data_IF_233444844319
#
_entry.id   IF_233444844319
#
_cell.length_a   1.000
_cell.length_b   1.000
_cell.length_c   1.000
_cell.angle_alpha   90.00
_cell.angle_beta   90.00
_cell.angle_gamma   90.00
#
_symmetry.space_group_name_H-M   'P 1'
#
loop_
_entity.id
_entity.type
_entity.pdbx_description
1 polymer ?
#
# COMPACT_ATOMS: atom_id res chain seq x y z
N UNK A 1 36.82 29.26 13.27
CA UNK A 1 36.46 31.07 13.08
C UNK A 1 36.26 31.14 12.08
N UNK A 2 35.05 31.69 11.42
CA UNK A 2 34.57 32.12 10.35
C UNK A 2 34.73 31.72 9.05
N UNK A 3 33.90 31.16 8.49
CA UNK A 3 32.83 31.51 7.01
C UNK A 3 33.37 32.16 6.37
N UNK A 4 33.42 31.81 4.73
CA UNK A 4 32.94 32.78 3.76
C UNK A 4 32.57 31.69 2.50
N UNK A 5 31.23 31.57 2.45
CA UNK A 5 30.67 31.79 1.33
C UNK A 5 31.47 32.38 -0.07
N UNK A 6 31.75 32.12 -1.44
CA UNK A 6 31.88 32.37 -2.55
C UNK A 6 30.79 31.81 -3.57
N UNK A 7 29.75 31.63 -4.28
CA UNK A 7 29.16 30.77 -5.57
C UNK A 7 29.90 32.01 -6.57
N UNK A 8 30.74 31.56 -7.48
CA UNK A 8 31.31 32.38 -8.79
C UNK A 8 30.35 31.61 -9.99
N UNK A 9 29.32 31.91 -10.74
CA UNK A 9 28.98 32.07 -11.74
C UNK A 9 29.92 32.28 -12.90
N UNK A 10 30.13 31.44 -13.98
CA UNK A 10 31.11 32.16 -15.59
C UNK A 10 30.65 30.86 -16.43
N UNK A 11 29.75 30.66 -16.97
CA UNK A 11 29.68 30.83 -18.16
C UNK A 11 30.91 30.05 -19.48
N UNK A 12 30.34 29.22 -20.02
CA UNK A 12 29.58 29.27 -21.65
C UNK A 12 29.53 27.36 -21.92
N UNK A 13 28.25 27.37 -22.21
CA UNK A 13 26.87 27.35 -22.95
C UNK A 13 27.56 25.98 -24.15
N UNK A 14 26.70 24.95 -24.22
CA UNK A 14 26.59 24.40 -25.55
C UNK A 14 25.05 23.86 -25.64
N UNK A 15 24.41 23.96 -26.35
CA UNK A 15 23.14 23.36 -26.46
C UNK A 15 22.76 22.75 -28.09
N UNK A 16 23.58 21.64 -28.01
CA UNK A 16 23.41 20.62 -28.84
C UNK A 16 24.48 19.35 -28.54
N UNK A 17 23.53 17.98 -28.53
CA UNK A 17 23.35 16.62 -28.54
C UNK A 17 22.78 15.76 -28.36
N UNK A 18 21.34 15.61 -28.17
CA UNK A 18 20.34 14.78 -27.79
C UNK A 18 20.31 13.28 -27.65
N UNK A 19 21.42 12.75 -26.60
CA UNK A 19 21.34 11.60 -26.69
C UNK A 19 21.31 11.86 -24.91
N UNK A 20 20.23 11.53 -24.89
CA UNK A 20 19.94 11.62 -23.34
C UNK A 20 19.97 9.82 -23.04
N UNK A 21 20.92 9.95 -21.94
CA UNK A 21 21.31 9.02 -20.78
C UNK A 21 19.70 8.05 -20.19
N UNK A 22 19.07 7.48 -20.55
CA UNK A 22 18.11 6.32 -19.78
C UNK A 22 18.71 5.98 -18.93
N UNK A 23 18.44 6.49 -17.82
CA UNK A 23 18.66 6.01 -16.37
C UNK A 23 17.25 5.40 -15.99
N UNK A 24 16.78 3.84 -16.59
CA UNK A 24 15.79 2.97 -16.59
C UNK A 24 15.16 3.03 -14.88
N UNK A 25 14.52 3.56 -14.90
CA UNK A 25 13.97 3.69 -13.21
C UNK A 25 13.22 2.68 -13.04
N UNK A 26 13.99 1.21 -12.38
CA UNK A 26 13.43 -0.31 -11.97
C UNK A 26 12.54 0.55 -10.81
N UNK A 27 11.39 1.07 -11.38
CA UNK A 27 10.24 1.29 -10.23
C UNK A 27 9.85 -0.26 -9.73
N UNK A 28 10.04 -0.11 -8.22
CA UNK A 28 9.32 -1.16 -7.52
C UNK A 28 7.77 -1.14 -7.99
N UNK A 29 7.43 -2.14 -8.18
CA UNK A 29 5.94 -2.49 -8.59
C UNK A 29 5.33 -2.49 -6.48
N UNK A 30 5.49 -1.10 -6.03
CA UNK A 30 4.50 -1.08 -5.21
C UNK A 30 3.67 -1.93 -4.85
N UNK A 31 3.52 -3.65 -4.70
CA UNK A 31 1.95 -4.28 -4.58
C UNK A 31 1.10 -3.75 -3.45
N UNK A 32 -0.03 -3.53 -4.42
CA UNK A 32 -1.12 -3.13 -2.64
C UNK A 32 -1.88 -4.11 -2.16
N UNK A 33 -0.42 -4.41 -1.05
CA UNK A 33 -0.50 -5.28 -0.17
C UNK A 33 -1.91 -5.59 1.20
N UNK A 34 -2.45 -4.76 1.10
CA UNK A 34 -4.01 -3.49 1.45
C UNK A 34 -4.98 -4.09 0.92
N UNK A 35 -5.01 -3.98 -0.26
CA UNK A 35 -6.41 -4.03 -0.99
C UNK A 35 -6.40 -5.45 -2.24
N UNK A 36 -5.00 -5.56 -2.14
CA UNK A 36 -5.11 -6.76 -3.74
C UNK A 36 -3.86 -7.55 -3.52
N UNK A 37 -3.97 -8.55 -2.42
CA UNK A 37 -2.70 -9.38 -1.90
C UNK A 37 -3.01 -10.55 -3.32
N UNK A 38 -1.56 -10.68 -4.16
CA UNK A 38 -1.53 -11.19 -5.04
C UNK A 38 -1.36 -12.66 -4.60
N UNK A 39 -1.46 -12.96 -3.24
CA UNK A 39 -1.44 -14.31 -3.36
C UNK A 39 -2.75 -14.95 -2.40
N UNK A 40 -4.21 -14.45 -2.73
CA UNK A 40 -4.85 -14.89 -2.20
C UNK A 40 -6.04 -15.09 -3.34
N UNK A 41 -6.00 -14.64 -4.84
CA UNK A 41 -6.71 -15.20 -5.45
C UNK A 41 -6.32 -15.79 -6.76
N UNK A 42 -7.91 -16.64 -6.98
CA UNK A 42 -8.15 -17.34 -8.19
C UNK A 42 -8.82 -17.34 -8.82
N UNK A 43 -8.11 -17.21 -10.22
CA UNK A 43 -8.77 -16.44 -11.45
C UNK A 43 -9.34 -15.51 -10.86
N UNK A 44 -10.34 -14.92 -11.52
CA UNK A 44 -11.17 -13.64 -10.98
C UNK A 44 -11.71 -13.69 -9.70
N UNK A 45 -12.11 -14.47 -9.27
CA UNK A 45 -12.49 -14.41 -8.03
C UNK A 45 -11.61 -14.06 -6.90
N UNK A 46 -12.29 -12.99 -5.97
CA UNK A 46 -10.96 -12.85 -4.50
C UNK A 46 -11.54 -13.75 -3.63
N UNK A 47 -10.79 -13.93 -2.78
CA UNK A 47 -11.04 -15.03 -1.49
C UNK A 47 -11.81 -14.30 -0.52
N UNK A 48 -12.26 -13.31 -0.20
CA UNK A 48 -12.80 -12.24 0.78
C UNK A 48 -14.63 -13.00 0.20
N UNK A 49 -14.69 -13.05 -1.31
CA UNK A 49 -16.28 -13.01 -1.98
C UNK A 49 -16.34 -14.73 -1.53
N UNK A 50 -15.59 -15.33 -1.68
CA UNK A 50 -15.64 -16.65 -1.43
C UNK A 50 -15.90 -17.01 0.19
N UNK A 51 -14.91 -16.37 0.82
CA UNK A 51 -15.52 -16.25 2.39
C UNK A 51 -17.00 -15.90 3.05
N UNK A 52 -17.38 -14.70 2.17
CA UNK A 52 -18.61 -14.09 2.49
C UNK A 52 -19.64 -15.31 1.81
N UNK A 53 -19.42 -15.55 0.70
CA UNK A 53 -20.57 -16.53 0.09
C UNK A 53 -20.92 -17.74 1.36
N UNK A 54 -19.12 -18.51 1.57
CA UNK A 54 -19.69 -19.33 2.52
C UNK A 54 -20.56 -19.17 4.07
N UNK A 55 -19.71 -18.14 4.59
CA UNK A 55 -20.35 -17.95 6.18
C UNK A 55 -21.59 -16.92 5.98
N UNK A 56 -22.13 -16.27 5.06
CA UNK A 56 -23.20 -15.67 4.89
C UNK A 56 -23.09 -13.97 5.84
N UNK A 57 -24.09 -13.25 5.21
CA UNK A 57 -23.47 -12.17 6.13
C UNK A 57 -23.20 -11.51 7.05
N UNK A 58 -23.54 -12.40 8.26
CA UNK A 58 -23.50 -11.98 10.15
C UNK A 58 -22.32 -12.84 10.29
N UNK A 59 -22.20 -14.21 9.83
CA UNK A 59 -20.55 -15.01 9.70
C UNK A 59 -19.69 -14.18 9.41
N UNK A 60 -19.95 -13.21 7.86
CA UNK A 60 -18.91 -12.22 7.06
C UNK A 60 -18.22 -11.13 8.22
N UNK A 61 -20.00 -10.49 8.73
CA UNK A 61 -19.35 -9.50 9.69
C UNK A 61 -18.45 -9.76 10.75
N UNK A 62 -18.97 -10.74 11.42
CA UNK A 62 -17.84 -11.47 12.71
C UNK A 62 -16.48 -11.75 12.30
N UNK A 63 -16.66 -12.30 11.44
CA UNK A 63 -15.26 -12.59 10.55
C UNK A 63 -14.48 -11.23 10.14
N UNK A 64 -15.33 -10.25 9.70
CA UNK A 64 -14.33 -8.79 9.47
C UNK A 64 -13.57 -8.04 10.84
N UNK A 65 -15.06 -8.64 11.51
CA UNK A 65 -14.49 -7.44 13.28
C UNK A 65 -13.38 -8.30 14.22
N UNK A 66 -13.33 -9.73 13.96
CA UNK A 66 -11.87 -10.78 14.95
C UNK A 66 -11.24 -10.39 13.84
N UNK A 67 -10.89 -10.10 12.29
CA UNK A 67 -9.97 -9.45 11.11
C UNK A 67 -9.13 -7.78 11.86
N UNK A 68 -10.08 -7.00 12.24
CA UNK A 68 -9.86 -5.60 12.06
C UNK A 68 -9.12 -5.81 13.94
N UNK A 69 -9.72 -6.78 14.63
CA UNK A 69 -8.88 -6.97 16.37
C UNK A 69 -7.63 -7.42 16.11
N UNK A 70 -7.47 -8.82 15.15
CA UNK A 70 -6.05 -9.05 14.84
C UNK A 70 -5.16 -7.88 14.82
N UNK A 71 -5.54 -7.16 13.63
CA UNK A 71 -4.74 -5.92 13.20
C UNK A 71 -4.19 -5.14 14.21
N UNK A 72 -5.52 -4.62 14.72
CA UNK A 72 -5.26 -3.64 15.68
C UNK A 72 -4.47 -4.19 16.85
N UNK A 73 -4.30 -5.12 17.22
CA UNK A 73 -3.74 -6.33 18.54
C UNK A 73 -2.08 -5.99 17.96
N UNK A 74 -2.21 -6.43 16.80
CA UNK A 74 -0.38 -6.72 16.26
C UNK A 74 0.21 -5.22 15.95
N UNK A 75 -0.51 -4.14 15.61
CA UNK A 75 -0.28 -3.00 15.37
C UNK A 75 0.88 -2.33 16.49
N UNK A 76 2.38 -2.41 16.34
CA UNK A 76 3.46 -2.49 17.00
C UNK A 76 4.09 -3.42 17.83
N UNK A 77 3.85 -4.58 17.33
CA UNK A 77 4.21 -5.68 17.65
C UNK A 77 5.53 -6.09 16.20
N UNK A 78 4.89 -6.25 15.51
CA UNK A 78 6.13 -6.17 14.12
C UNK A 78 6.16 -4.95 13.39
N UNK A 79 7.07 -5.03 12.42
CA UNK A 79 8.00 -4.26 11.34
C UNK A 79 7.37 -2.97 10.70
N UNK A 80 6.04 -3.45 10.75
CA UNK A 80 4.91 -2.66 9.51
C UNK A 80 3.64 -2.04 10.58
N UNK A 81 3.49 -1.23 11.24
CA UNK A 81 2.12 -1.32 12.30
C UNK A 81 1.43 -0.14 11.06
N UNK A 82 2.08 0.60 10.22
CA UNK A 82 1.26 1.19 9.61
C UNK A 82 0.40 0.41 8.59
N UNK A 83 0.72 -0.03 8.11
CA UNK A 83 0.01 -1.34 7.34
C UNK A 83 -1.23 -1.95 8.19
N UNK A 84 -0.40 -2.86 9.28
CA UNK A 84 -1.52 -3.22 10.30
C UNK A 84 -2.74 -2.18 10.44
N UNK A 85 -2.47 -1.03 10.81
CA UNK A 85 -3.85 -0.32 10.91
C UNK A 85 -4.09 0.11 9.60
N UNK A 86 -4.12 -0.12 8.43
CA UNK A 86 -4.79 0.00 7.18
C UNK A 86 -5.16 -1.26 7.07
N UNK A 87 -4.90 -2.34 7.42
CA UNK A 87 -5.87 -3.37 7.38
C UNK A 87 -6.65 -3.63 8.25
N UNK A 88 -6.51 -2.87 9.86
CA UNK A 88 -7.54 -2.71 10.59
C UNK A 88 -9.01 -1.86 10.00
N UNK A 89 -8.66 -0.63 9.71
CA UNK A 89 -9.55 0.10 8.99
C UNK A 89 -10.16 -0.49 8.06
N UNK A 90 -9.53 -1.27 7.21
CA UNK A 90 -10.13 -1.88 5.95
C UNK A 90 -11.47 -2.96 6.60
N UNK A 91 -10.96 -3.97 7.16
CA UNK A 91 -11.93 -4.78 7.73
C UNK A 91 -12.70 -4.16 8.64
N UNK A 92 -12.84 -2.81 9.63
CA UNK A 92 -13.71 -2.31 10.08
C UNK A 92 -14.76 -1.73 9.44
N UNK A 93 -14.33 -1.06 8.11
CA UNK A 93 -15.10 -0.58 7.03
C UNK A 93 -15.91 -2.22 6.58
N UNK A 94 -15.62 -2.81 5.73
CA UNK A 94 -16.39 -4.06 5.48
C UNK A 94 -17.27 -4.87 6.60
N UNK A 95 -16.84 -4.62 7.70
CA UNK A 95 -18.09 -4.83 8.78
C UNK A 95 -18.71 -4.24 9.21
N UNK A 96 -18.96 -2.69 8.61
CA UNK A 96 -20.29 -1.65 8.61
C UNK A 96 -20.94 -2.12 7.36
N UNK A 97 -20.52 -3.04 6.48
CA UNK A 97 -21.20 -2.69 5.01
C UNK A 97 -20.88 -1.82 3.61
N UNK A 98 -19.60 -1.60 4.36
CA UNK A 98 -18.96 -0.24 3.03
C UNK A 98 -18.01 -0.72 2.77
N UNK A 99 -18.15 -1.40 1.27
CA UNK A 99 -16.98 -1.86 0.42
C UNK A 99 -15.96 -0.97 0.11
N UNK A 100 -14.29 -0.91 1.02
CA UNK A 100 -13.44 0.15 0.27
C UNK A 100 -12.69 -0.48 -1.33
N UNK A 101 -13.22 -1.42 -1.95
CA UNK A 101 -13.08 -1.81 -3.21
C UNK A 101 -13.66 -0.79 -4.19
N UNK A 102 -14.75 -0.82 -3.69
CA UNK A 102 -15.94 0.34 -5.09
C UNK A 102 -15.08 1.86 -4.51
#
# INVERSE_FOLDING_TARGET
>A
MKEKDKCKHGFTDCTACSCSQDIVDLSSKNEDMVNRPSHYNYGDIECIDAIRAMLGEEGFVSYCKGNALKYTWRAGLKSNEAEDLKKAVWYTRMSNGDDPRE
#
